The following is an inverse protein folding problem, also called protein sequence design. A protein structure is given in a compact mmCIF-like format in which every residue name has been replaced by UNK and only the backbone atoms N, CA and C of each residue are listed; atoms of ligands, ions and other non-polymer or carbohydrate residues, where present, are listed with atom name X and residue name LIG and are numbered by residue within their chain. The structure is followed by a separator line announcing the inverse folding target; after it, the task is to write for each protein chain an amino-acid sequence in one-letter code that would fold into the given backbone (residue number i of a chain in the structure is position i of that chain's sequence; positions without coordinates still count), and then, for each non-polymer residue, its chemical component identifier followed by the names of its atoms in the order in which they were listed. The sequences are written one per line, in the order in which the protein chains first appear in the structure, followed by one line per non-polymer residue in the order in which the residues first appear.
data_IF_126308333770
#
_entry.id   IF_126308333770
#
_cell.length_a   1.000
_cell.length_b   1.000
_cell.length_c   1.000
_cell.angle_alpha   90.00
_cell.angle_beta   90.00
_cell.angle_gamma   90.00
#
_symmetry.space_group_name_H-M   'P 1'
#
loop_
_entity.id
_entity.type
_entity.pdbx_description
1 polymer ?
#
# COMPACT_ATOMS: atom_id res chain seq x y z
N UNK A 1 19.10 -13.78 -6.30
CA UNK A 1 18.55 -12.28 -6.72
C UNK A 1 17.42 -12.02 -6.50
N UNK A 2 16.14 -12.56 -6.55
CA UNK A 2 14.67 -12.17 -5.54
C UNK A 2 14.80 -11.41 -4.40
N UNK A 3 15.90 -11.86 -3.11
CA UNK A 3 15.65 -11.06 -2.24
C UNK A 3 16.56 -10.13 -2.23
N UNK A 4 17.42 -9.28 -3.21
CA UNK A 4 17.54 -7.85 -3.65
C UNK A 4 16.59 -7.03 -4.32
N UNK A 5 15.99 -7.72 -5.15
CA UNK A 5 14.93 -7.08 -5.52
C UNK A 5 13.42 -6.54 -4.69
N UNK A 6 13.31 -7.42 -3.58
CA UNK A 6 12.16 -7.31 -2.61
C UNK A 6 13.14 -6.15 -1.89
N UNK A 7 14.21 -5.53 -1.62
CA UNK A 7 14.77 -5.00 -0.96
C UNK A 7 14.34 -4.11 -1.60
N UNK A 8 14.87 -3.49 -2.83
CA UNK A 8 14.86 -2.10 -4.18
C UNK A 8 13.42 -1.94 -3.86
N UNK A 9 12.30 -3.08 -3.52
CA UNK A 9 10.89 -2.50 -3.34
C UNK A 9 10.41 -1.95 -1.89
N UNK A 10 11.06 -2.21 -1.09
CA UNK A 10 10.71 -1.92 -0.07
C UNK A 10 11.61 -0.72 0.04
N UNK A 11 12.71 0.00 -0.59
CA UNK A 11 13.65 1.21 -0.40
C UNK A 11 12.31 2.22 -1.22
N UNK A 12 11.76 1.85 -2.50
CA UNK A 12 10.98 2.74 -3.23
C UNK A 12 9.46 2.92 -2.86
N UNK A 13 9.22 1.79 -1.33
CA UNK A 13 7.50 1.74 -0.90
C UNK A 13 8.10 3.00 0.37
N UNK A 14 9.27 2.68 0.69
CA UNK A 14 9.25 3.68 2.18
C UNK A 14 9.79 5.29 1.13
N UNK A 15 10.10 5.32 0.04
CA UNK A 15 10.46 6.82 -0.71
C UNK A 15 8.63 7.33 -0.80
N UNK A 16 7.92 6.01 -1.61
CA UNK A 16 6.52 6.42 -2.02
C UNK A 16 5.41 6.73 -0.55
N UNK A 17 6.17 6.48 1.11
CA UNK A 17 5.10 6.90 1.88
C UNK A 17 5.71 8.37 1.93
N UNK A 18 6.67 8.42 2.24
CA UNK A 18 7.32 9.81 2.46
C UNK A 18 7.04 10.94 1.74
N UNK A 19 6.77 10.79 0.01
CA UNK A 19 6.22 11.55 -0.82
C UNK A 19 4.81 11.92 -0.64
N UNK A 20 4.04 10.95 -0.47
CA UNK A 20 2.52 10.89 0.22
C UNK A 20 2.76 11.99 1.61
N UNK A 21 2.96 11.52 2.32
CA UNK A 21 2.81 12.62 3.59
C UNK A 21 3.61 13.85 3.23
N UNK A 22 4.48 14.03 2.45
CA UNK A 22 4.75 15.61 2.35
C UNK A 22 3.90 16.26 1.11
N UNK A 23 3.38 15.26 0.07
CA UNK A 23 2.54 16.05 -0.84
C UNK A 23 0.94 16.35 0.30
N UNK A 24 0.49 15.29 0.93
CA UNK A 24 -0.25 15.46 1.76
C UNK A 24 -0.41 17.05 2.68
N UNK A 25 0.29 17.30 3.19
CA UNK A 25 0.72 18.78 3.51
C UNK A 25 0.18 20.05 3.59
N UNK A 26 0.30 20.10 2.00
CA UNK A 26 -0.22 21.04 1.37
C UNK A 26 -1.71 21.03 -0.01
N UNK A 27 -2.05 19.56 0.38
CA UNK A 27 -3.13 19.33 -0.48
C UNK A 27 -3.89 18.50 -0.14
N UNK A 28 -5.41 19.08 -0.87
CA UNK A 28 -6.62 18.00 -0.45
C UNK A 28 -5.82 16.70 -0.87
N UNK A 29 -6.53 15.56 -0.05
CA UNK A 29 -6.04 14.22 -0.36
C UNK A 29 -7.02 13.58 -1.71
N UNK A 30 -8.10 14.22 -2.36
CA UNK A 30 -9.00 13.75 -3.73
C UNK A 30 -7.86 14.18 -4.45
N UNK A 31 -7.18 15.41 -4.28
CA UNK A 31 -6.36 15.90 -5.84
C UNK A 31 -5.35 15.65 -5.85
N UNK A 32 -4.53 15.06 -4.92
CA UNK A 32 -3.20 14.02 -4.67
C UNK A 32 -3.45 12.77 -4.73
N UNK A 33 -4.12 12.40 -4.47
CA UNK A 33 -4.50 10.65 -5.09
C UNK A 33 -4.98 10.72 -6.70
N UNK A 34 -6.09 11.58 -7.21
CA UNK A 34 -6.57 11.69 -8.36
C UNK A 34 -5.14 11.88 -9.28
N UNK A 35 -4.05 12.52 -9.62
CA UNK A 35 -3.33 13.40 -9.81
C UNK A 35 -2.14 12.05 -10.12
N UNK A 36 -1.73 11.23 -8.40
CA UNK A 36 -0.87 10.52 -8.82
C UNK A 36 -1.41 8.90 -9.66
N UNK A 37 -2.75 8.55 -10.01
CA UNK A 37 -3.40 8.01 -10.29
C UNK A 37 -3.59 7.95 -11.79
N UNK A 38 -3.39 9.20 -12.41
CA UNK A 38 -3.55 9.54 -13.80
C UNK A 38 -2.41 9.52 -13.93
N UNK A 39 -1.03 10.46 -13.19
CA UNK A 39 -0.22 9.80 -13.84
C UNK A 39 0.58 8.62 -13.86
N UNK A 40 0.38 8.07 -13.20
CA UNK A 40 0.21 6.54 -13.32
C UNK A 40 0.01 5.31 -14.36
N UNK A 41 -1.72 5.96 -14.64
CA UNK A 41 -2.24 5.36 -15.75
C UNK A 41 -1.44 5.91 -17.22
N UNK A 42 -0.96 7.56 -17.06
CA UNK A 42 0.05 7.65 -18.77
C UNK A 42 0.90 6.79 -18.68
N UNK A 43 1.99 6.91 -17.46
CA UNK A 43 3.19 5.67 -17.67
C UNK A 43 2.70 4.63 -17.93
N UNK A 44 1.81 3.96 -17.81
CA UNK A 44 1.06 2.43 -17.68
C UNK A 44 0.78 2.21 -19.42
N UNK A 45 0.24 3.10 -19.76
CA UNK A 45 -0.38 3.27 -20.59
C UNK A 45 0.41 3.09 -22.16
N UNK A 46 1.99 3.52 -21.54
CA UNK A 46 2.72 3.20 -22.70
C UNK A 46 3.01 1.67 -23.41
N UNK A 47 3.64 0.88 -22.50
CA UNK A 47 3.88 -0.34 -22.68
C UNK A 47 2.42 -1.04 -23.19
N UNK A 48 1.88 -0.70 -22.49
CA UNK A 48 0.14 -0.93 -23.14
C UNK A 48 -0.42 -0.81 -25.03
N UNK A 49 0.09 0.64 -25.42
CA UNK A 49 -0.11 0.93 -26.68
C UNK A 49 1.26 0.21 -27.22
N UNK A 50 2.28 -0.12 -27.09
CA UNK A 50 3.64 -0.42 -27.64
C UNK A 50 3.06 -1.91 -27.68
N UNK A 51 2.56 -2.67 -26.80
CA UNK A 51 2.18 -4.37 -26.65
C UNK A 51 1.03 -4.48 -28.18
N UNK A 52 0.37 -3.39 -27.90
CA UNK A 52 -0.97 -3.13 -29.39
C UNK A 52 -0.15 -3.52 -30.62
N UNK A 53 0.50 -2.30 -30.46
CA UNK A 53 1.80 -1.98 -31.90
C UNK A 53 2.23 -2.98 -32.19
N UNK A 54 3.47 -3.46 -31.58
CA UNK A 54 3.89 -4.32 -31.92
C UNK A 54 4.17 -5.34 -30.66
N UNK A 55 3.44 -6.17 -31.04
CA UNK A 55 3.24 -7.40 -30.06
C UNK A 55 4.33 -8.23 -30.10
N UNK A 56 5.12 -8.55 -31.51
CA UNK A 56 6.13 -9.71 -31.84
C UNK A 56 7.78 -9.09 -31.09
N UNK A 57 7.78 -7.74 -30.90
CA UNK A 57 8.84 -6.77 -30.26
C UNK A 57 8.81 -7.41 -28.87
N UNK A 58 7.47 -6.70 -28.58
CA UNK A 58 7.21 -6.75 -26.88
C UNK A 58 7.19 -8.00 -25.91
N UNK A 59 6.59 -8.77 -26.53
CA UNK A 59 6.62 -9.87 -25.98
C UNK A 59 8.17 -10.66 -25.68
N UNK A 60 8.92 -10.10 -26.12
CA UNK A 60 10.14 -10.44 -25.83
C UNK A 60 10.80 -9.74 -24.63
N UNK A 61 10.19 -8.63 -23.61
CA UNK A 61 10.30 -7.93 -23.38
C UNK A 61 9.23 -7.71 -21.80
N UNK A 62 10.13 -7.71 -20.80
CA UNK A 62 9.10 -7.44 -19.13
C UNK A 62 8.32 -6.93 -19.23
N UNK A 63 7.99 -5.82 -19.89
CA UNK A 63 7.18 -4.86 -20.32
C UNK A 63 5.78 -5.55 -21.02
N UNK A 64 5.56 -6.51 -21.93
CA UNK A 64 4.87 -7.12 -22.55
C UNK A 64 3.32 -7.04 -21.35
N UNK A 65 2.17 -6.19 -22.46
CA UNK A 65 0.96 -6.60 -21.13
C UNK A 65 -0.11 -7.26 -22.75
N UNK A 66 -0.54 -8.10 -22.06
CA UNK A 66 -1.32 -9.13 -22.95
C UNK A 66 -2.97 -8.97 -22.50
N UNK A 67 -3.61 -9.11 -23.55
CA UNK A 67 -5.55 -8.88 -23.43
C UNK A 67 -5.49 -9.68 -22.56
N UNK A 68 -6.42 -9.11 -21.36
CA UNK A 68 -7.39 -9.86 -20.64
C UNK A 68 -8.90 -10.56 -21.63
N UNK A 69 -9.60 -11.38 -21.30
CA UNK A 69 -10.86 -11.39 -21.68
C UNK A 69 -12.06 -11.30 -20.64
N UNK A 70 -13.35 -11.12 -21.07
CA UNK A 70 -13.93 -10.54 -20.69
C UNK A 70 -14.38 -10.18 -18.86
N UNK A 71 -13.60 -11.81 -18.64
CA UNK A 71 -13.73 -12.16 -16.87
C UNK A 71 -12.66 -11.54 -16.79
N UNK A 72 -11.36 -11.31 -16.87
CA UNK A 72 -10.65 -10.99 -16.60
C UNK A 72 -10.29 -9.45 -16.32
N UNK A 73 -11.41 -8.46 -17.09
CA UNK A 73 -11.42 -7.24 -17.25
C UNK A 73 -12.55 -7.17 -16.01
N UNK A 74 -13.61 -7.96 -15.57
CA UNK A 74 -14.42 -7.89 -15.06
C UNK A 74 -14.21 -7.85 -13.31
N UNK A 75 -13.36 -8.78 -13.21
CA UNK A 75 -12.23 -9.66 -12.29
C UNK A 75 -11.10 -8.36 -11.42
N UNK A 76 -10.60 -7.77 -12.97
CA UNK A 76 -9.72 -6.32 -12.43
C UNK A 76 -10.49 -5.20 -11.97
N UNK A 77 -11.83 -5.07 -12.39
CA UNK A 77 -12.52 -4.23 -12.16
C UNK A 77 -12.75 -3.79 -10.64
N UNK A 78 -13.32 -5.05 -10.13
CA UNK A 78 -13.25 -5.75 -8.70
C UNK A 78 -12.40 -5.23 -7.72
N UNK A 79 -10.66 -5.72 -8.37
CA UNK A 79 -9.87 -5.25 -7.99
C UNK A 79 -9.87 -4.03 -7.52
N UNK A 80 -9.87 -3.27 -8.51
CA UNK A 80 -9.52 -1.52 -8.94
C UNK A 80 -10.23 -0.85 -7.91
N UNK A 81 -11.78 -1.45 -7.45
CA UNK A 81 -12.76 -0.83 -6.49
C UNK A 81 -12.61 -1.25 -5.30
N UNK A 82 -11.41 -2.04 -4.69
CA UNK A 82 -10.98 -2.63 -3.20
C UNK A 82 -9.55 -1.92 -3.06
N UNK A 83 -8.57 -1.69 -4.03
CA UNK A 83 -7.56 -1.34 -4.07
C UNK A 83 -7.98 0.63 -4.19
N UNK A 84 -8.75 0.84 -4.58
CA UNK A 84 -9.18 2.29 -4.23
C UNK A 84 -10.03 3.10 -3.08
N UNK A 85 -10.67 2.01 -2.58
CA UNK A 85 -11.14 2.21 -1.47
C UNK A 85 -10.37 2.28 0.25
N UNK A 86 -9.06 1.19 -0.21
CA UNK A 86 -8.19 1.03 0.26
C UNK A 86 -7.24 2.42 0.75
N UNK A 87 -7.23 2.73 -0.34
CA UNK A 87 -6.39 4.23 -0.09
C UNK A 87 -6.87 5.31 -0.40
N UNK A 88 -7.99 5.66 -0.09
CA UNK A 88 -8.99 6.64 0.22
C UNK A 88 -9.13 6.93 1.31
N UNK A 89 -8.92 5.45 2.31
CA UNK A 89 -9.07 5.81 4.12
C UNK A 89 -7.66 5.88 4.45
N UNK A 90 -6.59 5.18 3.57
CA UNK A 90 -5.48 5.48 4.23
C UNK A 90 -4.64 6.46 3.56
N UNK A 91 -5.04 7.61 2.66
CA UNK A 91 -5.08 8.97 2.47
C UNK A 91 -5.45 9.79 3.58
N UNK A 92 -6.68 9.63 3.59
CA UNK A 92 -7.30 10.46 4.34
C UNK A 92 -6.53 10.15 6.12
N UNK A 93 -6.42 9.16 6.26
CA UNK A 93 -5.83 8.67 8.01
C UNK A 93 -4.03 9.54 7.72
N UNK A 94 -3.71 9.27 6.40
CA UNK A 94 -1.96 9.76 6.46
C UNK A 94 -1.92 10.97 6.64
N UNK A 95 -2.96 11.75 6.04
CA UNK A 95 -2.78 13.38 6.12
C UNK A 95 -3.00 13.91 7.45
N UNK A 96 -3.83 13.29 8.54
CA UNK A 96 -4.06 13.73 9.95
C UNK A 96 -3.18 12.67 10.80
N UNK A 97 -2.79 11.69 10.45
CA UNK A 97 -2.16 11.09 11.79
C UNK A 97 -0.52 11.21 11.04
N UNK A 98 0.42 11.60 12.53
CA UNK A 98 2.08 10.81 12.17
C UNK A 98 2.15 10.13 11.06
N UNK A 99 3.22 10.02 10.71
CA UNK A 99 3.75 8.99 9.75
C UNK A 99 4.59 8.14 10.01
N UNK A 100 5.43 8.48 11.86
CA UNK A 100 5.35 7.70 12.50
C UNK A 100 4.75 6.43 13.30
N UNK A 101 3.39 6.85 13.26
CA UNK A 101 1.87 5.93 13.79
C UNK A 101 1.46 5.29 12.66
N UNK A 102 1.11 5.85 11.47
CA UNK A 102 0.56 5.45 10.38
C UNK A 102 1.77 4.24 9.70
N UNK A 103 3.30 4.34 9.81
CA UNK A 103 4.20 3.29 9.42
C UNK A 103 3.64 2.25 10.22
N UNK A 104 4.08 1.93 11.39
CA UNK A 104 3.81 0.94 12.21
C UNK A 104 2.85 0.19 12.10
N UNK A 105 1.86 1.21 11.95
CA UNK A 105 -0.12 -0.11 11.74
C UNK A 105 0.03 -0.63 10.17
N UNK A 106 0.77 0.24 8.82
CA UNK A 106 0.25 -0.15 8.16
C UNK A 106 1.26 -1.77 7.80
N UNK A 107 2.05 -1.52 8.47
CA UNK A 107 3.36 -2.74 8.75
C UNK A 107 2.63 -3.95 9.32
N UNK A 108 1.53 -3.97 10.03
CA UNK A 108 1.05 -5.50 10.30
C UNK A 108 0.31 -5.70 8.98
N UNK A 109 -0.13 -5.14 7.97
CA UNK A 109 -0.94 -6.05 6.83
C UNK A 109 -1.18 -7.24 6.43
N UNK A 110 0.34 -7.96 6.46
CA UNK A 110 0.57 -9.02 6.33
C UNK A 110 -0.24 -10.30 7.44
N UNK A 111 -0.41 -9.42 8.20
CA UNK A 111 -0.86 -10.57 9.40
C UNK A 111 -2.31 -10.28 8.96
N UNK A 112 -2.85 -9.22 8.80
CA UNK A 112 -4.41 -10.08 8.56
C UNK A 112 -4.19 -10.88 7.07
N UNK A 113 -3.45 -10.25 6.06
CA UNK A 113 -3.38 -11.35 5.23
C UNK A 113 -3.34 -12.72 5.88
N UNK A 114 -2.35 -12.98 6.79
CA UNK A 114 -2.26 -13.95 7.34
C UNK A 114 -3.63 -15.21 7.67
N UNK A 115 -3.91 -13.94 8.92
CA UNK A 115 -5.65 -14.16 9.19
C UNK A 115 -6.64 -14.67 8.43
N UNK A 116 -6.89 -13.73 7.40
CA UNK A 116 -7.58 -14.10 5.97
C UNK A 116 -7.47 -15.35 5.66
N UNK A 117 -6.25 -15.55 5.26
CA UNK A 117 -5.96 -17.13 4.92
C UNK A 117 -6.87 -18.54 5.53
N UNK A 118 -6.23 -18.22 6.75
CA UNK A 118 -6.77 -18.93 7.36
C UNK A 118 -8.34 -19.82 7.84
N UNK A 119 -8.95 -18.26 7.18
CA UNK A 119 -10.56 -18.21 7.09
C UNK A 119 -11.02 -18.47 6.20
N UNK A 120 -10.12 -18.19 5.10
CA UNK A 120 -11.05 -18.21 3.94
C UNK A 120 -10.43 -19.55 3.08
N UNK A 121 -9.40 -19.92 3.40
CA UNK A 121 -8.63 -21.39 2.79
C UNK A 121 -8.58 -22.57 3.88
N UNK A 122 -8.85 -22.06 4.96
CA UNK A 122 -8.54 -22.86 5.60
C UNK A 122 -7.13 -23.30 6.30
N UNK A 123 -6.15 -22.77 5.80
CA UNK A 123 -4.59 -22.87 6.16
C UNK A 123 -4.50 -23.10 7.99
N UNK A 124 -3.67 -23.50 8.33
CA UNK A 124 -3.47 -23.91 9.53
C UNK A 124 -2.12 -23.18 10.11
N UNK A 125 -2.31 -22.26 10.83
CA UNK A 125 -0.88 -21.15 11.57
C UNK A 125 -0.15 -22.27 12.57
N UNK A 126 1.01 -22.63 11.89
CA UNK A 126 2.03 -22.89 13.06
C UNK A 126 2.25 -22.07 13.94
N UNK A 127 2.67 -22.29 15.02
CA UNK A 127 3.44 -21.44 16.55
C UNK A 127 3.92 -20.29 16.20
N UNK A 128 5.39 -20.54 15.09
CA UNK A 128 5.89 -18.95 15.02
C UNK A 128 4.59 -18.18 14.22
N UNK A 129 4.36 -18.58 13.36
CA UNK A 129 3.06 -17.39 12.79
C UNK A 129 2.32 -17.00 13.99
N UNK A 130 1.12 -18.02 15.06
CA UNK A 130 0.20 -17.71 15.86
C UNK A 130 1.61 -16.57 17.12
N UNK A 131 2.48 -16.48 17.07
CA UNK A 131 3.15 -15.94 17.97
C UNK A 131 3.59 -14.29 17.14
N UNK A 132 3.83 -14.53 16.15
CA UNK A 132 4.03 -13.70 15.28
C UNK A 132 2.91 -12.40 15.57
N UNK A 133 1.75 -13.06 15.27
CA UNK A 133 0.40 -12.23 14.53
C UNK A 133 -0.14 -11.43 16.50
N UNK A 134 0.49 -12.45 17.40
CA UNK A 134 -0.11 -11.93 18.74
C UNK A 134 1.10 -10.88 19.43
N UNK A 135 2.17 -11.02 18.83
CA UNK A 135 2.99 -10.04 19.38
C UNK A 135 2.38 -8.82 18.58
N UNK A 136 2.31 -8.88 17.52
CA UNK A 136 1.86 -7.31 16.49
C UNK A 136 0.26 -6.92 16.78
N UNK A 137 -0.76 -7.22 17.17
CA UNK A 137 -2.26 -7.23 18.21
C UNK A 137 -1.40 -6.68 19.27
N UNK A 138 -1.10 -7.60 20.32
CA UNK A 138 -0.56 -7.22 21.44
C UNK A 138 0.20 -5.68 21.82
N UNK A 139 1.04 -5.49 20.03
CA UNK A 139 2.13 -4.12 20.35
C UNK A 139 1.31 -2.98 20.03
N UNK A 140 0.34 -3.39 19.02
CA UNK A 140 -0.89 -2.34 18.71
C UNK A 140 -1.79 -1.67 19.90
N UNK A 141 -1.99 -2.66 20.52
CA UNK A 141 -2.82 -2.67 21.72
C UNK A 141 -1.94 -1.73 22.98
N UNK A 142 -0.85 -2.57 23.10
CA UNK A 142 0.06 -1.20 24.09
C UNK A 142 -0.08 -0.02 23.95
N UNK A 143 0.17 0.07 22.58
CA UNK A 143 0.62 1.31 21.80
C UNK A 143 -0.56 2.35 22.23
N UNK A 144 -2.03 1.79 21.66
CA UNK A 144 -3.02 2.58 22.04
C UNK A 144 -3.36 3.02 23.55
N UNK A 145 -3.10 2.37 24.35
CA UNK A 145 -3.04 2.86 26.05
C UNK A 145 -1.63 4.23 25.92
N UNK A 146 -0.50 3.90 25.28
CA UNK A 146 -0.03 4.76 25.75
C UNK A 146 -0.39 6.44 25.30
N UNK A 147 -1.04 6.13 23.95
CA UNK A 147 -1.48 7.29 23.55
C UNK A 147 -2.68 8.42 23.83
N UNK A 148 -3.44 7.14 24.51
CA UNK A 148 -4.38 8.06 25.30
C UNK A 148 -4.40 9.01 26.19
N UNK A 149 -2.88 9.39 26.66
CA UNK A 149 -2.56 9.99 27.73
C UNK A 149 -2.23 11.54 26.96
N UNK A 150 -2.19 12.15 26.49
CA UNK A 150 -1.91 13.28 25.60
C UNK A 150 -2.65 13.88 25.48
N UNK A 151 -4.65 13.90 25.16
CA UNK A 151 -5.60 14.79 24.15
C UNK A 151 -6.43 14.86 25.04
N UNK A 152 -6.40 16.11 25.23
CA UNK A 152 -7.87 16.65 25.82
C UNK A 152 -9.25 15.73 25.17
N UNK A 153 -10.29 15.41 25.49
CA UNK A 153 -11.54 14.70 25.70
C UNK A 153 -11.50 15.25 24.29
N UNK A 154 -11.87 16.21 23.70
CA UNK A 154 -12.60 16.46 22.43
C UNK A 154 -11.76 16.37 21.21
N UNK A 155 -10.18 16.60 21.35
CA UNK A 155 -9.29 16.22 20.20
C UNK A 155 -9.12 14.24 20.57
N UNK A 156 -9.41 13.58 21.65
CA UNK A 156 -9.38 12.24 21.15
C UNK A 156 -10.46 11.85 20.50
N UNK A 157 -11.94 12.37 20.60
CA UNK A 157 -13.04 12.04 19.42
C UNK A 157 -12.88 12.09 18.03
N UNK A 158 -12.40 13.14 17.54
CA UNK A 158 -11.72 12.87 16.51
C UNK A 158 -10.63 12.59 15.87
N UNK A 159 -9.80 12.16 16.54
CA UNK A 159 -8.81 11.39 16.18
C UNK A 159 -8.88 10.13 15.84
N UNK A 160 -10.59 9.76 16.49
CA UNK A 160 -10.56 8.03 16.59
C UNK A 160 -10.83 8.04 15.29
N UNK A 161 -11.79 8.61 14.38
CA UNK A 161 -12.23 8.39 13.24
C UNK A 161 -10.78 8.21 12.08
N UNK A 162 -10.05 8.96 12.26
CA UNK A 162 -8.88 8.22 11.68
C UNK A 162 -8.14 7.46 11.80
N UNK A 163 -8.25 7.15 13.07
CA UNK A 163 -7.40 5.47 13.46
C UNK A 163 -8.73 4.44 12.44
N UNK A 164 -9.92 4.57 12.84
CA UNK A 164 -10.66 3.71 12.11
C UNK A 164 -10.52 3.81 10.58
N UNK A 165 -10.68 5.07 9.76
CA UNK A 165 -10.06 4.67 8.35
C UNK A 165 -8.69 3.94 8.55
N UNK A 166 -7.86 4.11 9.14
CA UNK A 166 -6.49 3.37 8.98
C UNK A 166 -6.42 1.90 9.43
N UNK A 167 -7.45 1.75 10.14
CA UNK A 167 -7.60 0.14 10.56
C UNK A 167 -8.56 -0.09 9.41
N UNK A 168 -9.82 0.16 8.63
CA UNK A 168 -9.94 0.15 7.47
C UNK A 168 -9.18 -0.21 6.21
N UNK A 169 -8.78 0.68 5.76
CA UNK A 169 -7.33 0.78 4.90
C UNK A 169 -6.34 -0.46 4.95
N UNK A 170 -6.18 -0.60 6.52
CA UNK A 170 -5.08 -2.47 6.29
C UNK A 170 -6.04 -3.26 6.05
N UNK A 171 -7.10 -3.75 6.48
CA UNK A 171 -8.48 -4.86 6.51
C UNK A 171 -8.71 -4.85 4.94
N UNK A 172 -9.14 -4.28 4.54
CA UNK A 172 -9.68 -4.07 2.74
C UNK A 172 -8.27 -4.05 2.37
N UNK A 173 -7.29 -3.45 2.37
CA UNK A 173 -6.04 -3.79 1.21
C UNK A 173 -5.01 -5.44 2.16
N UNK A 174 -5.47 -5.79 3.46
CA UNK A 174 -5.46 -7.29 3.48
C UNK A 174 -6.34 -8.20 2.28
N UNK A 175 -7.60 -7.70 2.31
CA UNK A 175 -8.26 -8.52 1.53
C UNK A 175 -8.06 -8.09 0.06
N UNK A 176 -7.30 -7.10 -0.04
CA UNK A 176 -6.52 -7.00 -1.84
C UNK A 176 -5.57 -7.72 -1.52
N UNK A 177 -4.46 -8.01 -0.99
CA UNK A 177 -3.80 -9.21 -0.86
C UNK A 177 -3.98 -10.60 -1.25
N UNK A 178 -5.31 -10.70 -0.36
CA UNK A 178 -5.46 -12.06 -1.16
C UNK A 178 -6.13 -12.45 -2.15
N UNK A 179 -6.99 -10.94 -2.58
CA UNK A 179 -7.39 -11.14 -4.15
C UNK A 179 -6.50 -10.81 -5.40
N UNK A 180 -5.24 -10.74 -4.82
CA UNK A 180 -4.16 -10.71 -5.62
C UNK A 180 -3.31 -11.90 -6.07
N UNK A 181 -3.49 -12.56 -4.82
CA UNK A 181 -2.89 -13.81 -5.13
C UNK A 181 -3.70 -14.74 -5.81
N UNK A 182 -5.45 -14.51 -5.87
CA UNK A 182 -6.11 -15.35 -6.92
C UNK A 182 -5.97 -14.45 -8.16
N UNK A 183 -5.98 -13.44 -8.78
CA UNK A 183 -5.76 -13.19 -10.03
C UNK A 183 -4.13 -13.16 -10.37
N UNK A 184 -3.24 -13.22 -9.60
CA UNK A 184 -1.80 -13.94 -10.24
C UNK A 184 -1.63 -15.37 -10.63
N UNK A 185 -3.03 -15.87 -9.54
CA UNK A 185 -3.10 -17.95 -10.57
C UNK A 185 -3.58 -18.22 -12.27
N UNK A 186 -3.89 -16.60 -12.29
CA UNK A 186 -5.11 -16.72 -13.59
C UNK A 186 -4.45 -15.74 -14.49
N UNK A 187 -3.98 -14.53 -14.32
CA UNK A 187 -3.56 -13.42 -15.14
C UNK A 187 -2.21 -12.89 -15.24
N UNK A 188 -1.59 -13.00 -16.43
CA UNK A 188 -0.56 -11.62 -15.69
C UNK A 188 -0.56 -10.86 -14.92
N UNK A 189 0.61 -10.41 -14.70
CA UNK A 189 0.73 -9.52 -13.70
C UNK A 189 0.94 -7.52 -14.36
N UNK A 190 1.28 -7.98 -15.63
CA UNK A 190 1.44 -6.85 -16.22
C UNK A 190 0.04 -6.37 -16.78
N UNK A 191 -0.53 -7.03 -17.53
CA UNK A 191 -1.96 -7.31 -17.49
C UNK A 191 -2.77 -6.56 -16.66
N UNK A 192 -3.10 -7.06 -15.45
CA UNK A 192 -3.57 -6.38 -14.37
C UNK A 192 -3.40 -5.51 -13.76
N UNK A 193 -1.67 -5.64 -13.89
CA UNK A 193 -1.23 -3.97 -13.33
C UNK A 193 -1.55 -2.34 -14.00
N UNK A 194 -1.62 -2.82 -15.38
CA UNK A 194 -1.72 -1.79 -16.25
C UNK A 194 -3.60 -1.48 -16.25
N UNK A 195 -4.55 -3.04 -16.30
CA UNK A 195 -6.20 -2.25 -16.11
C UNK A 195 -6.12 -2.17 -15.10
N UNK A 196 -5.85 -2.57 -13.99
CA UNK A 196 -6.66 -2.05 -12.68
C UNK A 196 -6.07 -0.71 -12.49
N UNK A 197 -4.74 -0.06 -12.79
CA UNK A 197 -4.53 1.33 -13.09
C UNK A 197 -5.09 2.30 -13.81
N UNK A 198 -5.47 1.89 -14.86
CA UNK A 198 -6.14 2.30 -16.03
C UNK A 198 -7.93 2.61 -15.62
N UNK A 199 -8.55 1.76 -14.73
CA UNK A 199 -9.74 1.57 -14.46
C UNK A 199 -10.11 2.62 -12.78
N UNK A 200 -8.84 2.46 -11.89
CA UNK A 200 -8.78 3.42 -11.24
C UNK A 200 -8.77 4.88 -11.49
N UNK A 201 -7.87 4.80 -12.35
CA UNK A 201 -8.08 6.41 -13.09
C UNK A 201 -9.77 7.14 -13.27
N UNK A 202 -9.79 6.09 -14.10
CA UNK A 202 -11.26 6.18 -14.61
C UNK A 202 -12.64 6.83 -13.23
N UNK A 203 -12.31 5.94 -12.23
CA UNK A 203 -13.01 6.16 -11.13
C UNK A 203 -12.65 7.23 -10.26
N UNK A 204 -11.13 7.64 -10.25
CA UNK A 204 -10.70 8.52 -9.38
C UNK A 204 -10.91 9.87 -10.02
N UNK A 205 -11.07 9.93 -11.04
CA UNK A 205 -11.55 11.42 -12.21
C UNK A 205 -13.21 11.64 -11.78
N UNK A 206 -13.97 10.26 -11.60
CA UNK A 206 -15.76 10.25 -11.74
C UNK A 206 -15.56 11.21 -10.08
N UNK A 207 -14.97 10.47 -8.74
CA UNK A 207 -14.70 11.01 -7.82
C UNK A 207 -14.34 12.32 -7.27
N UNK A 208 -13.67 12.86 -8.31
CA UNK A 208 -12.97 14.16 -7.82
C UNK A 208 -13.95 15.09 -8.84
N UNK A 209 -14.47 14.55 -9.86
CA UNK A 209 -15.45 15.69 -10.89
C UNK A 209 -16.75 15.94 -9.62
N UNK A 210 -16.91 14.92 -8.95
CA UNK A 210 -18.02 15.02 -8.00
C UNK A 210 -17.79 16.27 -6.65
N UNK A 211 -16.77 15.63 -6.20
CA UNK A 211 -16.10 17.16 -4.77
C UNK A 211 -15.62 18.20 -5.50
N UNK A 212 -15.21 18.05 -6.45
CA UNK A 212 -15.32 19.70 -7.02
C UNK A 212 -16.40 20.30 -7.43
N UNK A 213 -17.40 19.61 -8.05
CA UNK A 213 -18.81 20.26 -8.46
C UNK A 213 -19.49 21.35 -7.45
N UNK A 214 -19.16 21.02 -6.09
CA UNK A 214 -19.34 21.58 -4.95
C UNK A 214 -18.51 22.78 -4.31
N UNK A 215 -17.39 23.02 -4.75
CA UNK A 215 -16.35 24.12 -5.08
C UNK A 215 -16.31 25.13 -5.69
N UNK A 216 -16.91 26.11 -5.57
CA UNK A 216 -16.61 27.09 -6.57
C UNK A 216 -15.10 27.79 -6.98
N UNK A 217 -14.48 27.16 -6.59
CA UNK A 217 -12.65 27.35 -5.86
C UNK A 217 -11.98 27.38 -7.05
N UNK A 218 -10.94 27.71 -7.39
CA UNK A 218 -9.96 27.27 -8.40
C UNK A 218 -9.32 26.20 -8.26
N UNK A 219 -8.66 25.19 -8.86
CA UNK A 219 -7.85 23.77 -8.28
C UNK A 219 -6.65 24.19 -8.23
N UNK A 220 -6.18 24.43 -6.85
CA UNK A 220 -4.96 24.91 -6.77
C UNK A 220 -3.53 23.44 -6.03
N UNK A 221 -2.73 22.92 -7.16
CA UNK A 221 -2.00 21.79 -6.73
C UNK A 221 -0.61 22.35 -6.70
N UNK A 222 -0.07 22.18 -5.20
CA UNK A 222 1.47 22.55 -5.17
C UNK A 222 2.21 21.14 -5.12
N UNK A 223 3.41 21.42 -4.89
CA UNK A 223 4.29 20.41 -5.15
C UNK A 223 3.76 19.21 -6.48
N UNK A 224 3.58 19.58 -7.20
CA UNK A 224 3.05 18.59 -8.47
C UNK A 224 4.18 17.26 -8.17
N UNK A 225 5.82 17.91 -9.02
CA UNK A 225 6.89 17.21 -8.80
C UNK A 225 6.91 15.98 -7.48
N UNK A 226 6.78 16.16 -6.50
CA UNK A 226 6.32 15.47 -4.89
C UNK A 226 5.17 14.21 -5.51
N UNK A 227 4.25 14.82 -6.00
CA UNK A 227 3.33 14.29 -6.02
C UNK A 227 3.75 13.15 -8.07
N UNK A 228 4.59 13.07 -8.31
CA UNK A 228 4.85 12.79 -9.79
C UNK A 228 5.65 11.83 -8.86
N UNK A 229 6.50 12.08 -8.06
CA UNK A 229 6.99 10.32 -7.63
C UNK A 229 6.53 9.92 -6.62
N UNK A 230 5.43 9.99 -6.30
CA UNK A 230 4.26 9.33 -6.19
C UNK A 230 3.93 7.92 -6.77
N UNK A 231 4.34 8.46 -7.86
CA UNK A 231 3.50 7.67 -9.36
C UNK A 231 4.93 6.53 -9.50
N UNK A 232 5.62 7.27 -9.50
CA UNK A 232 7.21 6.55 -10.13
C UNK A 232 7.47 5.75 -8.90
N UNK A 233 8.08 6.11 -7.81
CA UNK A 233 8.06 5.27 -6.34
C UNK A 233 7.22 4.02 -6.75
N UNK A 234 5.56 3.80 -6.69
CA UNK A 234 4.97 3.07 -6.73
C UNK A 234 5.01 2.33 -8.08
N UNK A 235 4.72 2.65 -9.02
CA UNK A 235 5.58 1.82 -10.49
C UNK A 235 6.22 1.15 -10.15
N UNK A 236 7.35 1.57 -9.69
CA UNK A 236 8.59 0.66 -9.86
C UNK A 236 9.04 -0.31 -8.62
N UNK A 237 8.23 -0.21 -7.68
CA UNK A 237 7.86 -1.03 -6.34
C UNK A 237 7.50 -2.24 -6.52
N UNK A 238 6.37 -1.35 -7.49
CA UNK A 238 5.16 -3.12 -7.54
C UNK A 238 6.05 -4.18 -9.14
N UNK A 239 6.57 -2.92 -9.49
CA UNK A 239 7.36 -4.07 -11.20
C UNK A 239 8.51 -4.78 -10.32
N UNK A 240 8.98 -4.19 -9.38
CA UNK A 240 10.03 -4.64 -8.78
C UNK A 240 9.47 -5.95 -8.22
N UNK A 241 8.59 -5.66 -7.13
CA UNK A 241 8.04 -6.97 -6.64
C UNK A 241 7.27 -7.97 -7.53
N UNK A 242 7.00 -7.64 -8.51
CA UNK A 242 6.56 -8.69 -9.08
C UNK A 242 7.42 -9.97 -9.52
N UNK A 243 8.41 -8.87 -10.19
CA UNK A 243 9.46 -9.86 -10.67
C UNK A 243 10.48 -10.75 -9.53
N UNK A 244 10.40 -10.24 -8.22
CA UNK A 244 10.82 -11.21 -7.12
C UNK A 244 9.89 -11.93 -6.83
N UNK A 245 8.68 -11.85 -7.22
CA UNK A 245 7.38 -13.45 -7.05
C UNK A 245 7.86 -14.20 -8.32
N UNK A 246 8.26 -13.52 -9.66
CA UNK A 246 8.27 -14.43 -10.61
C UNK A 246 9.57 -15.95 -10.38
N UNK A 247 10.43 -15.29 -9.61
CA UNK A 247 11.53 -16.20 -9.40
C UNK A 247 11.08 -17.60 -8.39
N UNK A 248 11.17 -18.63 -9.14
CA UNK A 248 10.49 -19.93 -8.72
C UNK A 248 11.38 -20.34 -7.08
N UNK A 249 12.18 -19.93 -6.92
CA UNK A 249 12.95 -20.28 -5.40
C UNK A 249 12.57 -19.09 -4.07
N UNK A 250 11.36 -17.84 -4.61
CA UNK A 250 10.79 -17.13 -4.13
C UNK A 250 9.90 -17.26 -2.83
N UNK A 251 10.10 -17.03 -2.10
CA UNK A 251 8.73 -17.08 -0.89
C UNK A 251 8.02 -16.39 -0.72
N UNK A 252 7.00 -16.50 -0.97
CA UNK A 252 5.68 -14.84 -0.66
C UNK A 252 5.83 -14.43 0.18
N UNK A 253 5.54 -15.29 1.38
CA UNK A 253 5.63 -14.90 2.63
C UNK A 253 7.32 -13.78 3.14
N UNK A 254 8.17 -14.34 2.85
CA UNK A 254 9.65 -13.13 2.70
C UNK A 254 9.69 -12.23 1.88
N UNK A 255 9.54 -12.42 0.67
CA UNK A 255 9.39 -11.19 0.02
C UNK A 255 8.38 -10.13 0.38
N UNK A 256 6.91 -10.72 0.54
CA UNK A 256 6.29 -9.55 1.06
C UNK A 256 6.63 -8.85 2.70
N UNK A 257 7.16 -9.78 3.61
CA UNK A 257 7.90 -9.20 5.12
C UNK A 257 8.69 -8.53 4.66
N UNK A 258 9.71 -8.21 4.01
CA UNK A 258 10.73 -7.55 3.12
C UNK A 258 10.20 -6.44 2.88
N UNK A 259 9.26 -6.58 1.80
CA UNK A 259 8.55 -5.22 1.28
C UNK A 259 8.21 -4.24 2.36
N UNK A 260 7.49 -4.85 2.91
CA UNK A 260 6.51 -4.19 4.93
C UNK A 260 7.68 -3.05 5.41
N UNK A 261 9.32 -4.33 5.31
CA UNK A 261 10.42 -3.40 6.09
C UNK A 261 10.27 -1.97 5.38
N UNK A 262 10.25 -1.38 4.22
CA UNK A 262 10.12 -0.29 3.86
C UNK A 262 8.76 0.87 4.56
N UNK A 263 8.56 0.36 5.46
CA UNK A 263 7.51 1.35 6.24
C UNK A 263 8.48 1.04 7.74
N UNK A 264 9.76 0.94 8.06
CA UNK A 264 10.77 1.86 8.57
C UNK A 264 11.26 2.57 7.98
N UNK A 265 11.53 2.89 6.78
CA UNK A 265 12.10 4.24 6.48
C UNK A 265 11.40 5.42 6.78
N UNK A 266 9.53 5.27 6.41
CA UNK A 266 8.76 6.12 6.50
C UNK A 266 9.12 7.04 7.68
N UNK A 267 8.62 5.42 9.08
CA UNK A 267 8.88 5.76 10.29
C UNK A 267 9.84 6.62 10.91
N UNK A 268 11.31 6.15 10.40
CA UNK A 268 12.36 6.99 10.10
C UNK A 268 11.96 8.69 10.09
N UNK A 269 12.28 8.64 8.95
CA UNK A 269 11.60 10.02 8.44
C UNK A 269 11.08 11.15 9.23
N UNK A 270 9.28 10.44 9.50
CA UNK A 270 8.31 10.97 10.56
C UNK A 270 9.14 11.25 12.03
N UNK A 271 10.29 10.65 12.86
CA UNK A 271 10.93 10.70 13.99
C UNK A 271 11.57 11.70 13.47
N UNK A 272 12.87 11.68 12.73
CA UNK A 272 13.94 12.42 12.52
C UNK A 272 13.53 13.75 11.56
N UNK A 273 12.97 13.65 10.79
CA UNK A 273 13.00 15.10 9.28
C UNK A 273 11.63 15.63 9.74
N UNK A 274 10.58 15.12 10.56
CA UNK A 274 9.09 15.76 11.14
C UNK A 274 9.14 16.09 12.60
N UNK A 275 10.06 15.39 12.83
CA UNK A 275 10.42 16.32 14.59
C UNK A 275 9.03 15.32 15.38
N UNK A 276 8.48 14.31 15.07
CA UNK A 276 7.65 14.08 15.65
C UNK A 276 7.98 13.74 17.17
N UNK A 277 6.82 13.99 17.91
CA UNK A 277 6.72 13.82 19.48
C UNK A 277 6.74 12.69 19.92
N UNK A 278 7.08 12.64 21.30
CA UNK A 278 7.03 10.83 21.68
C UNK A 278 7.48 9.67 21.07
N UNK A 279 9.26 10.32 20.85
CA UNK A 279 9.47 8.88 19.86
C UNK A 279 9.50 7.32 20.41
N UNK A 280 9.75 7.63 21.86
CA UNK A 280 9.84 6.28 22.94
C UNK A 280 8.66 5.35 22.31
N UNK A 281 7.64 5.90 22.87
CA UNK A 281 6.40 4.26 22.36
C UNK A 281 6.30 4.15 21.15
N UNK A 282 6.56 5.08 20.21
CA UNK A 282 6.69 4.55 18.80
C UNK A 282 7.65 4.10 18.13
N UNK A 283 9.28 3.73 18.69
CA UNK A 283 9.93 3.04 18.58
C UNK A 283 9.89 1.28 19.01
N UNK A 284 9.27 1.68 20.16
CA UNK A 284 8.82 0.43 20.92
C UNK A 284 7.89 -0.58 19.95
N UNK A 285 6.84 0.27 19.41
CA UNK A 285 5.51 -0.44 18.97
C UNK A 285 6.28 -0.69 17.52
N UNK A 286 7.08 0.07 16.59
CA UNK A 286 7.84 -0.59 15.40
C UNK A 286 8.57 -1.62 15.45
N UNK A 287 9.61 -1.47 16.57
CA UNK A 287 10.67 -2.43 17.28
C UNK A 287 9.22 -4.19 17.46
N UNK A 288 8.63 -4.08 18.14
CA UNK A 288 7.50 -5.02 18.60
C UNK A 288 6.59 -5.74 17.04
N UNK A 289 6.74 -4.69 16.18
CA UNK A 289 6.13 -5.06 14.52
C UNK A 289 7.23 -5.95 13.97
N UNK A 290 8.43 -5.21 13.89
CA UNK A 290 9.54 -6.22 13.02
C UNK A 290 9.34 -7.31 13.89
N UNK A 291 9.49 -7.58 15.40
CA UNK A 291 9.81 -8.95 15.84
C UNK A 291 8.70 -9.56 15.38
N UNK A 292 7.04 -9.36 15.45
CA UNK A 292 6.11 -10.14 14.81
C UNK A 292 6.20 -10.61 13.25
N UNK A 293 6.74 -9.56 12.60
CA UNK A 293 6.81 -9.71 10.88
C UNK A 293 8.13 -11.02 10.86
N UNK A 294 8.96 -10.97 12.11
CA UNK A 294 10.25 -12.01 11.71
C UNK A 294 9.74 -13.34 12.32
N UNK A 295 8.97 -13.54 13.20
CA UNK A 295 7.96 -14.68 13.27
C UNK A 295 7.50 -15.18 12.40
N UNK A 296 6.61 -14.48 11.93
CA UNK A 296 6.28 -14.73 10.79
C UNK A 296 6.82 -15.27 9.37
N UNK A 297 8.01 -14.43 9.09
CA UNK A 297 8.35 -14.94 8.06
C UNK A 297 9.51 -16.50 8.68
N UNK A 298 9.73 -16.05 9.45
CA UNK A 298 10.65 -17.81 10.15
C UNK A 298 9.34 -18.97 9.94
N UNK A 299 8.34 -18.87 10.44
CA UNK A 299 7.03 -19.66 10.21
C UNK A 299 6.28 -20.09 8.85
N UNK A 300 6.98 -19.15 8.20
CA UNK A 300 6.22 -19.26 6.60
C UNK A 300 7.79 -20.01 5.56
N UNK A 301 9.02 -20.43 6.47
CA UNK A 301 9.98 -21.29 5.76
C UNK A 301 10.02 -22.51 6.43
#
# INVERSE_FOLDING_TARGET
MWIVLAFISALCLGCYDISKKTALRENKVVDVLTLSICVSAVLLSMPLLLSGYMPETMSETPFFVPQLDLKGHLLTVLKSVIVLSSWIFAYISLKQLPLSVVSPMQATRPMWTLVGAVLIFGERLNGWQWAGVLIAIGTIFLFSFTHKSEGGLTHTQEMYKYYFCLALAILIGACSGLYDKFLMRRYDHNAVQVYYTLYQAVMMLIVWSIAHKRESGKVSIKCVGVIMLISIFLIISDNVYMLALRDPDSLIAVVSTIRRGGTVIGFAYGLIFLQEKNAIPKICCMAGIILGLICLALGSM
#
